data_IF_481566915094
#
_entry.id   IF_481566915094
#
_cell.length_a   1.000
_cell.length_b   1.000
_cell.length_c   1.000
_cell.angle_alpha   90.00
_cell.angle_beta   90.00
_cell.angle_gamma   90.00
#
_symmetry.space_group_name_H-M   'P 1'
#
loop_
_entity.id
_entity.type
_entity.pdbx_description
1 polymer ?
#
# COMPACT_ATOMS: atom_id res chain seq x y z
N UNK A 1 -46.79 15.53 -42.38
CA UNK A 1 -46.85 16.28 -41.53
C UNK A 1 -45.35 16.29 -40.96
N UNK A 2 -44.61 16.85 -40.31
CA UNK A 2 -43.91 18.04 -40.91
C UNK A 2 -42.76 18.06 -40.65
N UNK A 3 -41.66 18.91 -41.16
CA UNK A 3 -39.85 19.26 -41.11
C UNK A 3 -39.10 18.80 -40.27
N UNK A 4 -38.34 19.38 -40.21
CA UNK A 4 -37.03 19.22 -41.16
C UNK A 4 -35.65 19.18 -40.28
N UNK A 5 -34.58 19.06 -41.19
CA UNK A 5 -33.26 20.00 -41.40
C UNK A 5 -32.60 19.99 -40.02
N UNK A 6 -31.27 19.90 -39.74
CA UNK A 6 -30.19 19.49 -39.00
C UNK A 6 -29.63 20.92 -38.26
N UNK A 7 -29.08 20.51 -37.71
CA UNK A 7 -28.20 20.98 -37.04
C UNK A 7 -27.21 21.68 -37.73
N UNK A 8 -27.46 23.45 -38.21
CA UNK A 8 -26.20 24.41 -38.72
C UNK A 8 -25.85 25.43 -37.85
N UNK A 9 -24.70 25.43 -37.67
CA UNK A 9 -23.68 26.55 -38.06
C UNK A 9 -22.65 26.34 -37.21
N UNK A 10 -21.24 25.90 -38.15
CA UNK A 10 -20.45 27.28 -38.60
C UNK A 10 -19.54 27.65 -37.12
N UNK A 11 -18.25 27.43 -37.17
CA UNK A 11 -17.22 27.07 -37.97
C UNK A 11 -16.68 28.57 -37.95
N UNK A 12 -14.90 28.53 -37.89
CA UNK A 12 -14.31 29.00 -38.27
C UNK A 12 -12.95 28.70 -38.39
N UNK A 13 -12.17 28.40 -39.53
CA UNK A 13 -11.03 28.05 -39.60
C UNK A 13 -9.67 29.49 -39.93
N UNK A 14 -9.05 29.38 -39.71
CA UNK A 14 -7.60 30.37 -40.40
C UNK A 14 -6.72 30.00 -38.88
N UNK A 15 -5.40 29.29 -39.82
CA UNK A 15 -4.09 29.59 -40.56
C UNK A 15 -3.49 30.63 -40.36
N UNK A 16 -2.27 30.64 -40.18
CA UNK A 16 -1.30 31.04 -40.97
C UNK A 16 0.13 30.23 -40.70
N UNK A 17 1.28 30.66 -41.41
CA UNK A 17 2.42 29.67 -41.18
C UNK A 17 3.39 31.08 -41.64
N UNK A 18 4.92 30.71 -40.97
CA UNK A 18 5.54 31.00 -42.13
C UNK A 18 6.75 32.32 -41.90
N UNK A 19 8.48 31.91 -41.60
CA UNK A 19 9.08 33.17 -41.99
C UNK A 19 9.53 33.82 -40.64
N UNK A 20 10.29 34.13 -40.36
CA UNK A 20 12.14 33.75 -40.83
C UNK A 20 13.25 34.78 -40.15
N UNK A 21 14.47 34.24 -40.28
CA UNK A 21 15.92 35.08 -40.48
C UNK A 21 16.17 36.31 -39.89
N UNK A 22 17.00 36.94 -39.24
CA UNK A 22 18.64 36.03 -38.92
C UNK A 22 19.55 37.42 -39.15
N UNK A 23 20.73 37.32 -38.36
CA UNK A 23 21.96 38.01 -38.14
C UNK A 23 22.29 38.41 -36.57
N UNK A 24 23.76 37.90 -36.28
CA UNK A 24 24.82 38.34 -36.22
C UNK A 24 25.33 39.50 -35.82
N UNK A 25 26.11 39.90 -34.85
CA UNK A 25 27.59 39.31 -35.13
C UNK A 25 28.06 39.64 -33.14
N UNK A 26 29.54 38.35 -32.60
CA UNK A 26 30.47 38.03 -33.08
C UNK A 26 31.03 38.73 -31.07
N UNK A 27 32.27 38.46 -30.87
CA UNK A 27 33.40 37.51 -31.06
C UNK A 27 33.71 37.18 -29.67
N UNK A 28 34.62 35.80 -28.82
CA UNK A 28 35.95 35.37 -29.61
C UNK A 28 36.13 34.32 -28.91
N UNK A 29 36.76 33.16 -29.94
CA UNK A 29 37.32 32.45 -29.94
C UNK A 29 38.23 31.78 -28.76
N UNK A 30 38.69 30.71 -28.38
CA UNK A 30 39.33 29.22 -28.91
C UNK A 30 39.21 28.72 -28.28
N UNK A 31 38.56 27.01 -29.16
CA UNK A 31 39.68 25.92 -29.04
C UNK A 31 40.61 25.41 -28.46
N UNK A 32 41.08 24.13 -28.41
CA UNK A 32 40.43 22.76 -29.12
C UNK A 32 41.05 21.74 -28.40
N UNK A 33 40.47 19.88 -28.29
CA UNK A 33 40.58 19.28 -28.06
C UNK A 33 40.47 17.78 -27.78
N UNK A 34 39.27 17.30 -28.69
CA UNK A 34 39.04 16.30 -29.29
C UNK A 34 39.74 15.47 -30.42
N UNK A 35 39.75 14.06 -30.90
CA UNK A 35 39.56 12.83 -29.97
C UNK A 35 40.93 11.88 -29.74
N UNK A 36 40.79 10.78 -29.81
CA UNK A 36 41.38 9.01 -30.26
C UNK A 36 40.57 8.16 -29.15
N UNK A 37 40.31 7.46 -29.86
CA UNK A 37 38.72 6.39 -29.58
C UNK A 37 39.78 4.68 -29.25
N UNK A 38 39.29 3.53 -28.47
CA UNK A 38 39.51 2.12 -28.42
C UNK A 38 37.75 2.11 -27.78
N UNK A 39 36.96 1.01 -28.70
CA UNK A 39 36.07 0.49 -28.34
C UNK A 39 36.17 -1.01 -27.82
N UNK A 40 35.19 -1.42 -26.61
CA UNK A 40 34.28 -2.40 -26.09
C UNK A 40 35.04 -4.17 -26.88
N UNK A 41 34.13 -4.92 -26.39
CA UNK A 41 32.67 -5.13 -25.21
C UNK A 41 32.97 -6.21 -24.18
N UNK A 42 31.85 -5.68 -22.82
CA UNK A 42 30.96 -7.00 -22.63
C UNK A 42 31.59 -7.90 -21.51
N UNK A 43 30.53 -8.16 -20.88
CA UNK A 43 29.50 -7.77 -19.41
C UNK A 43 29.83 -8.79 -18.23
N UNK A 44 28.85 -8.29 -17.29
CA UNK A 44 28.06 -8.74 -16.25
C UNK A 44 27.87 -8.39 -14.88
N UNK A 45 26.74 -8.35 -14.34
CA UNK A 45 26.74 -7.89 -13.06
C UNK A 45 27.02 -7.55 -11.70
N UNK A 46 26.18 -6.46 -10.60
CA UNK A 46 25.07 -6.80 -10.55
C UNK A 46 24.35 -5.07 -10.50
N UNK A 47 22.82 -5.15 -11.06
CA UNK A 47 21.87 -4.11 -10.49
C UNK A 47 22.17 -4.55 -8.77
N UNK A 48 21.67 -2.87 -7.77
CA UNK A 48 20.85 -3.41 -6.72
C UNK A 48 19.82 -3.74 -6.75
N UNK A 49 19.76 -5.13 -6.71
CA UNK A 49 18.99 -6.02 -6.77
C UNK A 49 17.34 -5.05 -5.66
N UNK A 50 16.69 -4.75 -6.65
CA UNK A 50 15.05 -3.89 -6.29
C UNK A 50 15.05 -5.10 -5.34
N UNK A 51 14.91 -4.92 -3.66
CA UNK A 51 14.14 -5.73 -3.36
C UNK A 51 13.12 -5.06 -2.98
N UNK A 52 12.24 -5.98 -3.09
CA UNK A 52 10.56 -6.17 -3.39
C UNK A 52 9.72 -6.12 -1.46
N UNK A 53 10.60 -5.23 -0.86
CA UNK A 53 10.41 -4.74 0.39
C UNK A 53 8.63 -4.41 -0.06
N UNK A 54 7.60 -3.98 0.73
CA UNK A 54 6.05 -3.84 0.55
C UNK A 54 5.93 -2.85 0.94
N UNK A 55 5.55 -2.00 -0.70
CA UNK A 55 5.08 -0.47 -0.69
C UNK A 55 4.10 0.00 0.24
N UNK A 56 4.55 0.74 1.27
CA UNK A 56 3.66 1.60 1.83
C UNK A 56 3.03 2.61 0.64
N UNK A 57 1.25 2.45 0.76
CA UNK A 57 0.79 3.59 0.09
C UNK A 57 0.22 4.68 1.08
N UNK A 58 1.00 5.39 1.13
CA UNK A 58 0.49 7.23 2.09
C UNK A 58 0.22 6.72 3.63
N UNK A 59 1.56 7.01 4.23
CA UNK A 59 1.64 7.00 5.65
C UNK A 59 3.17 6.91 5.75
N UNK A 60 3.95 7.60 6.10
CA UNK A 60 4.95 7.29 5.97
C UNK A 60 5.72 6.06 6.88
N UNK A 61 5.93 4.88 6.16
CA UNK A 61 6.54 4.10 7.01
C UNK A 61 8.15 3.96 7.67
N UNK A 62 7.82 4.22 8.87
CA UNK A 62 9.31 4.44 9.47
C UNK A 62 10.60 3.49 8.59
N UNK A 63 11.30 4.45 8.25
CA UNK A 63 12.75 4.00 7.54
C UNK A 63 13.35 2.99 8.12
N UNK A 64 14.04 2.50 7.67
CA UNK A 64 14.64 0.87 8.15
C UNK A 64 15.84 1.59 8.96
N UNK A 65 16.44 2.81 9.03
CA UNK A 65 17.24 3.17 9.83
C UNK A 65 16.36 3.77 11.30
N UNK A 66 15.43 4.03 10.78
CA UNK A 66 14.67 4.54 12.19
C UNK A 66 13.68 2.90 13.32
N UNK A 67 13.14 2.14 11.94
CA UNK A 67 13.06 0.90 13.07
C UNK A 67 14.35 0.58 13.62
N UNK A 68 15.37 0.61 12.72
CA UNK A 68 16.69 -0.06 13.92
C UNK A 68 16.47 0.87 14.98
N UNK A 69 16.94 1.81 15.12
CA UNK A 69 16.86 2.67 16.34
C UNK A 69 15.71 2.57 17.31
N UNK A 70 14.67 2.31 16.87
CA UNK A 70 13.40 1.45 17.72
C UNK A 70 13.72 0.54 18.86
N UNK A 71 14.70 -0.71 17.71
CA UNK A 71 14.70 -1.75 18.44
C UNK A 71 15.89 -2.16 18.91
N UNK A 72 17.16 -1.17 18.74
CA UNK A 72 18.27 -1.22 18.96
C UNK A 72 17.98 -0.48 20.70
N UNK A 73 17.50 -1.11 21.79
CA UNK A 73 17.26 -0.51 23.07
C UNK A 73 18.52 -0.10 23.68
N UNK A 74 20.03 -0.57 23.34
CA UNK A 74 20.65 -0.42 24.23
C UNK A 74 21.56 1.04 23.59
N UNK A 75 21.37 1.08 21.95
CA UNK A 75 21.82 2.50 21.20
C UNK A 75 22.85 2.24 21.52
N UNK A 76 23.56 0.48 20.58
CA UNK A 76 25.15 0.47 20.59
C UNK A 76 25.08 0.37 18.97
N UNK A 77 24.36 0.74 18.47
CA UNK A 77 23.85 0.91 16.33
C UNK A 77 24.37 -0.67 16.15
N UNK A 78 23.55 -1.70 16.75
CA UNK A 78 23.69 -3.05 16.57
C UNK A 78 22.60 -3.83 16.76
N UNK A 79 22.06 -4.61 16.39
CA UNK A 79 21.00 -5.49 17.08
C UNK A 79 21.37 -6.65 17.27
N UNK A 80 21.25 -7.33 18.91
CA UNK A 80 21.26 -8.33 19.20
C UNK A 80 20.00 -9.42 18.71
N UNK A 81 20.16 -10.50 18.86
CA UNK A 81 19.15 -11.45 18.21
C UNK A 81 18.26 -11.74 19.04
N UNK A 82 17.99 -11.20 20.52
CA UNK A 82 16.85 -11.15 21.24
C UNK A 82 16.32 -9.69 20.95
N UNK A 83 17.38 -8.60 20.74
CA UNK A 83 16.36 -7.11 20.03
C UNK A 83 15.81 -7.65 18.93
N UNK A 84 16.24 -7.69 18.11
CA UNK A 84 15.78 -7.88 16.61
C UNK A 84 14.00 -8.98 16.79
N UNK A 85 14.80 -10.36 17.52
CA UNK A 85 13.09 -10.85 17.84
C UNK A 85 12.24 -9.92 18.39
N UNK A 86 12.53 -9.40 19.65
CA UNK A 86 11.67 -8.56 19.85
C UNK A 86 11.19 -7.00 19.40
N UNK A 87 11.74 -6.75 18.49
CA UNK A 87 11.30 -5.40 17.83
C UNK A 87 10.51 -5.99 16.59
N UNK A 88 11.19 -7.25 15.96
CA UNK A 88 10.19 -8.25 14.78
C UNK A 88 8.86 -8.45 15.20
N UNK A 89 8.64 -9.26 16.69
CA UNK A 89 7.24 -9.50 17.30
C UNK A 89 6.61 -8.36 17.47
N UNK A 90 6.75 -7.32 17.80
CA UNK A 90 6.31 -6.26 18.29
C UNK A 90 5.71 -5.54 17.00
N UNK A 91 6.55 -5.12 15.98
CA UNK A 91 6.71 -5.02 14.63
C UNK A 91 5.12 -5.80 13.77
N UNK A 92 5.32 -6.90 14.11
CA UNK A 92 4.54 -8.21 13.41
C UNK A 92 3.10 -7.85 13.71
N UNK A 93 2.85 -7.72 15.35
CA UNK A 93 2.18 -7.90 15.67
C UNK A 93 1.45 -6.07 15.81
N UNK A 94 1.85 -5.09 16.07
CA UNK A 94 1.02 -3.58 15.41
C UNK A 94 0.94 -3.63 14.33
N UNK A 95 1.50 -4.56 12.63
CA UNK A 95 1.33 -4.94 11.51
C UNK A 95 -0.46 -5.41 11.71
N UNK A 96 -0.12 -6.89 12.42
CA UNK A 96 -1.63 -7.52 12.55
C UNK A 96 -2.72 -6.41 13.10
N UNK A 97 -2.30 -5.74 14.28
CA UNK A 97 -3.64 -5.09 14.78
C UNK A 97 -3.83 -4.15 13.65
N UNK A 98 -3.30 -2.53 12.78
CA UNK A 98 -3.33 -2.39 12.21
C UNK A 98 -4.52 -2.82 10.89
N UNK A 99 -3.91 -4.22 10.20
CA UNK A 99 -4.72 -4.82 9.53
C UNK A 99 -5.98 -5.13 9.86
N UNK A 100 -6.20 -5.68 11.29
CA UNK A 100 -7.33 -5.96 11.78
C UNK A 100 -8.17 -4.48 11.22
N UNK A 101 -7.65 -3.42 12.38
CA UNK A 101 -8.77 -2.58 12.52
C UNK A 101 -8.68 -1.98 11.08
N UNK A 102 -8.23 -2.04 10.20
CA UNK A 102 -9.15 -1.56 8.90
C UNK A 102 -10.18 -2.80 8.28
N UNK A 103 -9.83 -3.56 8.74
CA UNK A 103 -10.64 -4.95 8.35
C UNK A 103 -11.93 -4.14 9.20
N UNK A 104 -11.99 -4.31 10.31
CA UNK A 104 -13.17 -3.57 11.65
C UNK A 104 -13.90 -2.60 10.90
N UNK A 105 -13.25 -1.57 10.76
CA UNK A 105 -13.85 -0.29 10.08
C UNK A 105 -14.47 -0.42 8.64
N UNK A 106 -14.12 -1.76 8.15
CA UNK A 106 -14.72 -2.03 6.96
C UNK A 106 -16.01 -2.71 7.21
N UNK A 107 -16.30 -3.38 8.33
CA UNK A 107 -17.07 -4.21 8.62
C UNK A 107 -17.97 -2.79 9.61
N UNK A 108 -17.73 -2.39 9.88
CA UNK A 108 -18.64 -1.85 10.55
C UNK A 108 -18.78 -0.21 9.96
N UNK A 109 -20.27 -0.40 9.27
CA UNK A 109 -20.95 0.20 8.23
C UNK A 109 -21.18 1.38 9.12
N UNK A 110 -21.63 1.44 10.06
CA UNK A 110 -22.67 2.22 10.58
C UNK A 110 -21.50 3.53 11.13
N UNK A 111 -19.99 3.16 11.60
CA UNK A 111 -19.09 3.70 12.53
C UNK A 111 -19.37 3.84 13.46
N UNK A 112 -20.13 2.99 14.51
CA UNK A 112 -20.70 2.74 15.55
C UNK A 112 -19.03 2.42 16.81
N UNK A 113 -18.40 2.10 16.02
CA UNK A 113 -16.96 1.37 16.52
C UNK A 113 -16.90 0.16 17.17
N UNK A 114 -18.29 -0.44 17.17
CA UNK A 114 -18.49 -1.69 17.04
C UNK A 114 -19.35 -2.90 16.18
N UNK A 115 -19.37 -3.73 16.14
CA UNK A 115 -19.59 -5.01 14.99
C UNK A 115 -21.29 -5.19 15.68
N UNK A 116 -22.07 -4.54 14.96
CA UNK A 116 -23.33 -5.15 15.56
C UNK A 116 -23.60 -6.41 14.68
N UNK A 117 -24.79 -7.42 14.97
CA UNK A 117 -25.43 -9.00 14.84
C UNK A 117 -25.60 -8.55 13.13
N UNK A 118 -25.75 -7.50 12.61
CA UNK A 118 -26.76 -7.81 10.75
C UNK A 118 -25.25 -7.18 10.37
N UNK A 119 -23.68 -6.42 11.12
CA UNK A 119 -22.70 -6.66 10.31
C UNK A 119 -21.82 -7.72 10.19
N UNK A 120 -21.78 -8.73 11.86
CA UNK A 120 -21.45 -9.86 11.96
C UNK A 120 -21.53 -10.77 10.99
N UNK A 121 -22.93 -11.04 10.64
CA UNK A 121 -22.72 -12.17 9.57
C UNK A 121 -22.24 -11.79 7.85
N UNK A 122 -22.23 -10.35 7.32
CA UNK A 122 -21.24 -9.71 6.61
C UNK A 122 -20.21 -9.75 6.33
N UNK A 123 -19.58 -10.04 7.78
CA UNK A 123 -18.18 -10.03 7.63
C UNK A 123 -17.15 -11.09 6.41
N UNK A 124 -16.53 -10.73 5.70
CA UNK A 124 -15.62 -12.17 4.64
C UNK A 124 -15.40 -12.87 5.38
N UNK A 125 -14.67 -12.76 6.74
CA UNK A 125 -14.74 -14.79 8.07
C UNK A 125 -15.90 -15.07 7.92
N UNK A 126 -16.91 -14.25 8.50
CA UNK A 126 -18.13 -15.57 8.47
C UNK A 126 -18.79 -15.85 6.95
N UNK A 127 -18.62 -15.29 6.45
CA UNK A 127 -19.01 -15.34 5.04
C UNK A 127 -18.43 -16.93 4.28
N UNK A 128 -16.70 -17.15 4.78
CA UNK A 128 -15.73 -17.92 3.99
C UNK A 128 -15.93 -18.79 5.15
N UNK A 129 -16.00 -19.00 6.29
CA UNK A 129 -16.33 -20.00 7.20
C UNK A 129 -17.66 -20.65 7.11
N UNK A 130 -18.67 -20.28 6.96
CA UNK A 130 -19.69 -20.27 6.45
C UNK A 130 -20.51 -20.86 7.98
N UNK A 131 -20.72 -22.85 7.58
CA UNK A 131 -21.31 -23.61 8.36
C UNK A 131 -20.42 -23.57 9.98
N UNK A 132 -19.40 -23.66 9.96
CA UNK A 132 -18.30 -23.52 10.26
C UNK A 132 -18.44 -22.14 11.21
N UNK A 133 -18.70 -20.90 10.99
CA UNK A 133 -18.81 -20.10 11.43
C UNK A 133 -19.08 -19.69 13.32
N UNK A 134 -18.27 -19.32 14.20
CA UNK A 134 -18.89 -19.49 15.36
C UNK A 134 -19.70 -18.48 15.41
N UNK A 135 -20.68 -18.46 16.36
CA UNK A 135 -22.01 -17.50 16.48
C UNK A 135 -21.32 -16.34 17.20
N UNK A 136 -21.84 -15.09 17.24
CA UNK A 136 -20.96 -13.95 18.04
C UNK A 136 -20.75 -13.82 19.28
N UNK A 137 -21.74 -14.60 20.12
CA UNK A 137 -21.95 -14.72 21.38
C UNK A 137 -20.69 -15.44 21.85
N UNK A 138 -20.00 -16.03 20.67
CA UNK A 138 -18.79 -17.10 20.98
C UNK A 138 -17.67 -16.31 21.52
N UNK A 139 -17.53 -14.64 21.03
CA UNK A 139 -16.48 -13.75 21.56
C UNK A 139 -17.32 -12.68 21.85
N UNK A 140 -18.21 -12.25 22.45
CA UNK A 140 -19.45 -11.39 22.99
C UNK A 140 -18.96 -11.92 24.73
N UNK A 141 -18.07 -10.73 24.93
CA UNK A 141 -17.78 -11.31 26.62
C UNK A 141 -18.62 -10.45 27.46
N UNK A 142 -18.68 -9.52 26.67
CA UNK A 142 -19.59 -8.33 28.11
C UNK A 142 -21.09 -8.69 27.52
N UNK A 143 -21.72 -9.66 26.81
CA UNK A 143 -23.05 -10.05 26.63
C UNK A 143 -24.00 -8.65 26.25
N UNK A 144 -23.01 -7.62 25.35
CA UNK A 144 -23.77 -6.29 24.90
C UNK A 144 -24.35 -7.12 23.08
N UNK A 145 -24.44 -7.70 22.63
CA UNK A 145 -24.76 -8.63 21.64
C UNK A 145 -24.06 -7.50 20.42
N UNK A 146 -22.58 -6.98 21.02
CA UNK A 146 -21.85 -6.22 19.94
C UNK A 146 -20.70 -6.74 19.93
N UNK A 147 -19.75 -6.71 19.35
CA UNK A 147 -18.21 -7.15 18.96
C UNK A 147 -17.49 -5.91 18.91
N UNK A 148 -16.78 -5.73 19.97
CA UNK A 148 -16.23 -4.52 20.20
C UNK A 148 -14.68 -4.82 19.20
N UNK A 149 -13.89 -4.33 19.45
CA UNK A 149 -12.58 -4.34 19.06
C UNK A 149 -11.68 -5.52 19.52
N UNK A 150 -11.56 -5.11 20.54
CA UNK A 150 -10.94 -6.57 21.63
C UNK A 150 -11.22 -7.72 21.17
N UNK A 151 -12.65 -7.63 21.35
CA UNK A 151 -13.05 -9.27 20.96
C UNK A 151 -12.84 -10.13 19.49
N UNK A 152 -13.08 -8.44 18.42
CA UNK A 152 -12.60 -8.97 17.24
C UNK A 152 -11.42 -9.36 16.96
N UNK A 153 -10.10 -8.99 18.00
CA UNK A 153 -8.67 -9.30 17.72
C UNK A 153 -8.85 -10.60 18.16
N UNK A 154 -9.75 -11.46 19.06
CA UNK A 154 -9.78 -12.96 19.45
C UNK A 154 -9.98 -13.71 18.55
N UNK A 155 -11.03 -13.04 17.74
CA UNK A 155 -12.03 -13.58 16.94
C UNK A 155 -11.44 -14.40 15.58
N UNK A 156 -10.97 -13.03 14.56
CA UNK A 156 -9.87 -13.29 14.22
C UNK A 156 -9.19 -14.45 13.82
N UNK A 157 -7.84 -14.92 14.64
CA UNK A 157 -7.11 -15.41 15.20
C UNK A 157 -7.42 -16.80 15.25
N UNK A 158 -8.66 -17.15 15.98
CA UNK A 158 -9.58 -18.37 16.28
C UNK A 158 -10.14 -18.76 14.95
N UNK A 159 -10.95 -17.91 13.79
CA UNK A 159 -11.46 -18.23 12.90
C UNK A 159 -10.47 -19.00 11.80
N UNK A 160 -8.78 -18.03 11.71
CA UNK A 160 -8.11 -18.53 11.21
C UNK A 160 -7.27 -19.66 11.35
N UNK A 161 -6.86 -20.14 12.34
CA UNK A 161 -6.57 -21.63 12.85
C UNK A 161 -8.05 -22.56 12.67
N UNK A 162 -8.49 -22.07 12.91
CA UNK A 162 -10.27 -22.97 12.54
C UNK A 162 -10.38 -23.17 10.57
N UNK A 163 -10.09 -22.57 9.72
CA UNK A 163 -9.53 -22.24 8.57
C UNK A 163 -8.89 -22.78 7.95
N UNK A 164 -7.55 -22.77 8.55
CA UNK A 164 -6.43 -23.25 8.48
C UNK A 164 -6.34 -24.71 7.95
N UNK A 165 -5.50 -25.61 7.29
CA UNK A 165 -5.71 -26.70 6.62
C UNK A 165 -5.81 -27.62 7.77
N UNK A 166 -7.06 -27.99 8.28
CA UNK A 166 -7.08 -29.13 9.18
C UNK A 166 -6.40 -30.36 8.57
N UNK A 167 -6.09 -31.09 9.32
CA UNK A 167 -5.78 -32.30 9.14
C UNK A 167 -7.12 -33.21 9.21
N UNK A 168 -7.21 -33.46 7.79
CA UNK A 168 -8.16 -34.74 7.60
C UNK A 168 -7.80 -35.53 8.09
#
# INVERSE_FOLDING_TARGET
MTLRNPLSKRGLLASLALAGSLAVAASATAQTSTPTPAAMPAPTAAAPARSNGPSPGDGQAATADQLFAVWDKDKNRTLTLDEFKSGWESAREQNIIGRLEAQFRTADKDKSGVIEAGEFANLPLIKRAGSGAPPMSAFDANKDQKVDFKEYLDLVPAMLKRMGPGKR
#
